data_IF_306223250120
#
_entry.id   IF_306223250120
#
_cell.length_a   1.000
_cell.length_b   1.000
_cell.length_c   1.000
_cell.angle_alpha   90.00
_cell.angle_beta   90.00
_cell.angle_gamma   90.00
#
_symmetry.space_group_name_H-M   'P 1'
#
loop_
_entity.id
_entity.type
_entity.pdbx_description
1 polymer ?
#
# COMPACT_ATOMS: atom_id res chain seq x y z
N UNK A 1 -13.34 -7.12 10.23
CA UNK A 1 -13.08 -6.31 9.02
C UNK A 1 -11.81 -5.31 9.06
N UNK A 2 -10.80 -5.26 7.96
CA UNK A 2 -9.58 -4.58 8.37
C UNK A 2 -9.56 -3.51 7.29
N UNK A 3 -9.52 -2.02 7.69
CA UNK A 3 -9.61 -0.48 7.36
C UNK A 3 -8.01 0.05 6.92
N UNK A 4 -7.95 0.59 6.09
CA UNK A 4 -6.79 1.37 5.89
C UNK A 4 -6.95 2.44 5.78
N UNK A 5 -6.84 3.57 6.73
CA UNK A 5 -6.98 5.54 6.53
C UNK A 5 -6.02 5.47 5.91
N UNK A 6 -6.07 6.07 4.45
CA UNK A 6 -4.94 7.13 3.90
C UNK A 6 -5.05 8.47 3.87
N UNK A 7 -5.09 9.32 4.48
CA UNK A 7 -4.70 10.60 4.67
C UNK A 7 -3.96 11.22 3.48
N UNK A 8 -3.81 12.05 2.80
CA UNK A 8 -3.40 12.57 1.75
C UNK A 8 -2.57 11.33 0.79
N UNK A 9 -1.50 12.07 0.13
CA UNK A 9 -0.12 11.42 -0.60
C UNK A 9 0.77 11.26 0.61
N UNK A 10 0.96 10.40 1.54
CA UNK A 10 1.51 9.68 2.84
C UNK A 10 1.85 8.80 3.27
N UNK A 11 2.53 7.86 3.72
CA UNK A 11 2.90 7.35 4.50
C UNK A 11 1.91 7.19 6.02
N UNK A 12 1.63 6.43 6.59
CA UNK A 12 0.60 6.43 7.77
C UNK A 12 1.90 6.33 8.88
N UNK A 13 1.90 7.66 9.95
CA UNK A 13 2.54 7.78 11.04
C UNK A 13 2.78 6.30 12.14
N UNK A 14 4.06 5.32 12.23
CA UNK A 14 3.45 4.72 13.13
C UNK A 14 5.07 4.77 13.77
N UNK A 15 5.33 5.74 15.07
CA UNK A 15 6.66 6.01 15.81
C UNK A 15 7.19 4.96 16.44
N UNK A 16 6.27 4.16 16.61
CA UNK A 16 6.10 2.84 17.52
C UNK A 16 6.87 2.13 17.07
N UNK A 17 7.14 1.52 15.70
CA UNK A 17 7.76 1.15 14.81
C UNK A 17 8.61 1.88 13.97
N UNK A 18 9.32 2.82 14.28
CA UNK A 18 10.30 4.19 14.18
C UNK A 18 10.02 4.70 12.87
N UNK A 19 8.66 4.11 12.33
CA UNK A 19 8.17 4.65 10.56
C UNK A 19 7.03 6.18 11.09
N UNK A 20 8.14 6.95 10.28
CA UNK A 20 7.19 8.61 10.39
C UNK A 20 6.72 8.66 9.04
N UNK A 21 5.78 9.60 8.99
CA UNK A 21 5.57 9.98 7.91
C UNK A 21 6.31 10.69 6.41
N UNK A 22 6.18 10.34 5.50
CA UNK A 22 6.77 10.72 4.65
C UNK A 22 5.33 10.66 2.85
N UNK A 23 5.62 12.05 2.64
CA UNK A 23 4.97 12.34 1.50
C UNK A 23 5.60 11.93 -0.06
N UNK A 24 6.77 11.15 -0.16
CA UNK A 24 7.37 10.95 -1.15
C UNK A 24 7.18 9.74 -1.52
N UNK A 25 6.56 9.29 -2.50
CA UNK A 25 6.57 7.88 -3.12
C UNK A 25 5.45 7.07 -2.20
N UNK A 26 4.71 8.33 -1.58
CA UNK A 26 3.66 6.94 -0.79
C UNK A 26 2.10 6.99 -2.38
N UNK A 27 2.51 6.05 -3.19
CA UNK A 27 1.30 5.68 -3.86
C UNK A 27 0.46 4.32 -3.63
N UNK A 28 -0.79 4.16 -3.71
CA UNK A 28 -1.61 2.91 -3.89
C UNK A 28 -2.57 2.94 -4.55
N UNK A 29 -2.47 1.67 -5.47
CA UNK A 29 -4.15 1.68 -6.41
C UNK A 29 -4.28 0.34 -5.35
N UNK A 30 -5.71 0.87 -5.92
CA UNK A 30 -6.44 0.23 -5.92
C UNK A 30 -7.23 -0.80 -7.28
N UNK A 31 -7.07 -2.10 -7.27
CA UNK A 31 -7.41 -3.02 -8.06
C UNK A 31 -9.02 -3.79 -7.81
N UNK A 32 -10.27 -3.14 -8.65
CA UNK A 32 -10.94 -4.05 -8.55
C UNK A 32 -11.42 -5.04 -9.59
N UNK A 33 -11.27 -6.55 -8.79
CA UNK A 33 -11.11 -7.04 -10.06
C UNK A 33 -12.03 -7.61 -10.36
N UNK A 34 -13.30 -7.03 -10.90
CA UNK A 34 -14.29 -6.91 -11.61
C UNK A 34 -14.21 -7.79 -13.12
N UNK A 35 -14.84 -8.58 -13.32
CA UNK A 35 -15.02 -9.90 -14.01
C UNK A 35 -15.38 -9.07 -15.92
N UNK A 36 -15.72 -8.15 -15.39
CA UNK A 36 -16.39 -7.15 -16.33
C UNK A 36 -16.68 -5.20 -16.20
N UNK A 37 -16.60 -4.80 -17.50
CA UNK A 37 -16.22 -3.36 -17.15
C UNK A 37 -17.72 -2.57 -16.83
N UNK A 38 -18.78 -3.95 -16.81
CA UNK A 38 -19.71 -2.71 -16.17
C UNK A 38 -19.91 -2.52 -14.99
N UNK A 39 -20.12 -1.54 -14.39
CA UNK A 39 -20.56 -1.43 -12.75
C UNK A 39 -21.94 -1.46 -12.59
N UNK A 40 -22.44 -2.37 -12.89
CA UNK A 40 -23.57 -3.06 -12.37
C UNK A 40 -23.40 -3.95 -10.90
N UNK A 41 -22.36 -4.64 -11.10
CA UNK A 41 -22.22 -5.44 -10.01
C UNK A 41 -21.51 -5.23 -8.93
N UNK A 42 -21.88 -5.81 -7.45
CA UNK A 42 -20.97 -5.32 -6.46
C UNK A 42 -19.72 -6.51 -6.34
N UNK A 43 -18.42 -5.70 -6.58
CA UNK A 43 -17.05 -6.29 -6.52
C UNK A 43 -16.94 -7.28 -4.65
N UNK A 44 -16.69 -8.48 -4.97
CA UNK A 44 -16.39 -8.93 -3.61
C UNK A 44 -14.98 -8.61 -3.05
N UNK A 45 -14.25 -8.79 -4.42
CA UNK A 45 -12.45 -8.77 -3.67
C UNK A 45 -11.89 -7.24 -4.57
N UNK A 46 -10.84 -6.96 -3.51
CA UNK A 46 -10.15 -6.17 -4.55
C UNK A 46 -8.63 -6.08 -4.13
N UNK A 47 -7.95 -5.92 -4.89
CA UNK A 47 -6.45 -6.24 -4.76
C UNK A 47 -5.45 -4.35 -4.02
N UNK A 48 -5.36 -4.50 -3.36
CA UNK A 48 -4.30 -3.16 -2.48
C UNK A 48 -2.91 -3.36 -3.13
N UNK A 49 -2.72 -2.27 -3.93
CA UNK A 49 -0.81 -2.57 -4.20
C UNK A 49 -0.47 -1.23 -3.60
N UNK A 50 0.32 -1.33 -3.16
CA UNK A 50 1.31 -0.48 -2.21
C UNK A 50 2.49 -0.34 -3.47
N UNK A 51 2.87 0.79 -3.91
CA UNK A 51 4.24 1.28 -4.55
C UNK A 51 5.03 1.26 -3.51
N UNK A 52 6.42 0.97 -3.27
CA UNK A 52 7.97 1.14 -2.94
C UNK A 52 8.78 1.39 -4.15
N UNK A 53 8.88 2.89 -4.00
CA UNK A 53 10.16 3.63 -5.04
C UNK A 53 11.38 3.94 -4.17
N UNK A 54 12.19 2.36 -4.29
CA UNK A 54 13.49 2.78 -3.67
C UNK A 54 14.10 3.68 -4.13
N UNK A 55 14.14 4.83 -3.93
CA UNK A 55 15.02 6.03 -4.05
C UNK A 55 16.14 6.32 -3.50
N UNK A 56 16.09 6.02 -2.16
CA UNK A 56 16.74 6.36 -1.17
C UNK A 56 17.73 5.12 -0.88
N UNK A 57 17.66 3.81 -0.80
CA UNK A 57 18.25 2.97 -1.06
C UNK A 57 18.55 2.22 0.44
N UNK A 58 17.66 3.01 1.26
CA UNK A 58 17.85 2.72 2.61
C UNK A 58 16.61 1.87 3.61
N UNK A 59 15.58 0.98 2.54
CA UNK A 59 14.64 0.49 2.27
C UNK A 59 13.65 0.97 3.38
N UNK A 60 13.62 2.64 3.64
CA UNK A 60 12.63 3.00 4.26
C UNK A 60 10.79 2.70 3.93
N UNK A 61 11.17 2.55 2.61
CA UNK A 61 9.66 2.61 1.84
C UNK A 61 9.16 0.94 2.17
N UNK A 62 9.51 0.58 2.37
CA UNK A 62 9.87 -1.53 2.55
C UNK A 62 9.37 -1.65 3.73
N UNK A 63 9.75 -0.76 4.87
CA UNK A 63 9.47 -1.35 6.17
C UNK A 63 7.71 -0.66 6.04
N UNK A 64 7.67 0.10 5.99
CA UNK A 64 5.99 0.99 5.80
C UNK A 64 5.04 -0.04 4.91
N UNK A 65 5.37 -0.15 3.65
CA UNK A 65 4.70 -1.01 3.01
C UNK A 65 4.61 -2.82 4.13
N UNK A 66 5.60 -3.47 4.79
CA UNK A 66 5.80 -4.56 5.45
C UNK A 66 4.87 -4.19 6.74
N UNK A 67 5.03 -3.15 6.87
CA UNK A 67 3.97 -2.75 8.63
C UNK A 67 2.80 -2.91 7.80
N UNK A 68 2.11 -2.23 6.86
CA UNK A 68 0.36 -2.11 6.60
C UNK A 68 0.15 -3.47 5.96
N UNK A 69 0.93 -3.97 5.26
CA UNK A 69 0.50 -5.68 5.24
C UNK A 69 0.64 -6.76 6.40
N UNK A 70 1.44 -6.65 7.29
CA UNK A 70 0.75 -7.10 9.12
C UNK A 70 -0.02 -6.52 9.25
N UNK A 71 -0.99 -5.48 9.11
CA UNK A 71 -2.21 -5.30 9.46
C UNK A 71 -3.50 -5.66 9.18
N UNK A 72 -3.01 -6.53 7.71
CA UNK A 72 -4.15 -7.49 7.41
C UNK A 72 -3.46 -8.36 7.18
N UNK A 73 -2.46 -9.41 7.83
CA UNK A 73 -2.59 -10.62 7.88
C UNK A 73 -1.56 -11.47 6.80
N UNK A 74 -1.41 -9.82 6.12
CA UNK A 74 -0.63 -10.35 4.35
C UNK A 74 1.23 -9.80 4.15
N UNK A 75 1.50 -10.50 3.00
CA UNK A 75 3.17 -9.91 2.94
C UNK A 75 3.31 -9.25 1.81
N UNK A 76 3.90 -8.41 1.66
CA UNK A 76 4.71 -7.55 0.61
C UNK A 76 4.87 -8.76 -0.59
N UNK A 77 4.81 -8.31 -1.90
CA UNK A 77 4.69 -9.23 -2.73
C UNK A 77 5.30 -8.70 -3.78
N UNK A 78 6.16 -9.56 -4.64
CA UNK A 78 6.76 -8.76 -5.73
C UNK A 78 8.29 -8.38 -5.60
N UNK A 79 8.86 -7.62 -6.49
CA UNK A 79 10.04 -6.67 -6.61
C UNK A 79 9.20 -5.29 -6.44
N UNK A 80 10.51 -4.80 -5.83
CA UNK A 80 10.07 -3.17 -6.02
C UNK A 80 10.12 -2.71 -6.99
N UNK A 81 9.51 -1.40 -7.46
CA UNK A 81 9.57 -0.59 -8.75
C UNK A 81 10.39 0.18 -9.06
N UNK A 82 11.38 -0.08 -9.87
CA UNK A 82 12.47 0.91 -10.17
C UNK A 82 11.81 1.71 -11.03
N UNK A 83 11.95 3.02 -10.90
CA UNK A 83 11.43 4.25 -12.19
C UNK A 83 12.83 4.57 -12.47
#
# INVERSE_FOLDING_TARGET
>A
MAEIHWDLLEWPKVPEAGLYADFKHAEVSVLFNAATRDLDERIDGHTVLVHVRRRNGDGYEERHASWLAEQVGQTVIGPPQFC
#
